data_IF_607273980854
#
_entry.id   IF_607273980854
#
_cell.length_a   1.000
_cell.length_b   1.000
_cell.length_c   1.000
_cell.angle_alpha   90.00
_cell.angle_beta   90.00
_cell.angle_gamma   90.00
#
_symmetry.space_group_name_H-M   'P 1'
#
loop_
_entity.id
_entity.type
_entity.pdbx_description
1 polymer ?
#
# COMPACT_ATOMS: atom_id res chain seq x y z
N UNK A 1 -9.50 4.09 20.03
CA UNK A 1 -10.43 5.28 19.21
C UNK A 1 -11.31 4.76 18.67
N UNK A 2 -12.42 4.69 18.62
CA UNK A 2 -13.66 4.08 17.52
C UNK A 2 -13.07 4.22 15.98
N UNK A 3 -13.43 3.77 15.08
CA UNK A 3 -12.10 3.77 13.41
C UNK A 3 -13.19 5.35 12.91
N UNK A 4 -14.45 5.17 13.16
CA UNK A 4 -14.86 6.75 13.10
C UNK A 4 -14.26 8.18 13.44
N UNK A 5 -13.81 8.27 15.15
CA UNK A 5 -13.08 9.66 15.20
C UNK A 5 -11.71 9.46 14.53
N UNK A 6 -11.51 7.92 14.41
CA UNK A 6 -9.86 8.09 13.48
C UNK A 6 -9.87 8.71 12.15
N UNK A 7 -10.89 8.58 11.52
CA UNK A 7 -11.56 8.97 10.17
C UNK A 7 -11.64 10.55 10.47
N UNK A 8 -12.22 10.91 10.84
CA UNK A 8 -12.43 12.80 10.79
C UNK A 8 -11.19 13.19 11.45
N UNK A 9 -10.35 12.66 12.87
CA UNK A 9 -8.91 12.71 12.68
C UNK A 9 -7.59 12.38 11.26
N UNK A 10 -8.11 11.79 10.39
CA UNK A 10 -7.41 11.64 9.51
C UNK A 10 -8.20 12.44 7.93
N UNK A 11 -9.11 12.68 8.05
CA UNK A 11 -9.94 14.45 7.23
C UNK A 11 -8.73 15.67 7.85
N UNK A 12 -9.26 16.09 8.62
CA UNK A 12 -8.87 17.06 9.07
C UNK A 12 -7.37 17.14 8.81
N UNK A 13 -6.12 16.08 8.94
CA UNK A 13 -5.04 15.94 8.60
C UNK A 13 -4.31 16.02 6.72
N UNK A 14 -5.23 15.27 6.28
CA UNK A 14 -5.46 14.78 4.63
C UNK A 14 -5.44 16.13 3.79
N UNK A 15 -4.28 16.21 3.09
CA UNK A 15 -3.99 16.95 2.06
C UNK A 15 -4.63 16.09 0.65
N UNK A 16 -4.80 17.28 -0.44
CA UNK A 16 -4.85 16.54 -1.83
C UNK A 16 -3.16 16.98 -2.78
N UNK A 17 -3.56 16.69 -3.87
CA UNK A 17 -2.66 16.96 -4.66
C UNK A 17 -1.59 18.59 -4.09
N UNK A 18 -2.32 19.37 -3.99
CA UNK A 18 -1.77 20.89 -3.76
C UNK A 18 -1.43 21.05 -2.58
N UNK A 19 -1.17 19.93 -1.74
CA UNK A 19 -0.48 19.92 -0.18
C UNK A 19 0.86 19.10 -0.40
N UNK A 20 1.16 18.04 -1.56
CA UNK A 20 2.27 17.37 -2.31
C UNK A 20 3.26 18.07 -3.01
N UNK A 21 4.43 17.71 -2.15
CA UNK A 21 5.62 18.91 -2.42
C UNK A 21 6.46 17.74 -3.26
N UNK A 22 6.77 16.66 -3.04
CA UNK A 22 7.38 15.47 -3.43
C UNK A 22 6.67 15.14 -5.03
N UNK A 23 7.98 15.71 -5.95
CA UNK A 23 7.47 15.06 -7.49
C UNK A 23 7.04 13.84 -8.04
N UNK A 24 7.50 12.87 -6.94
CA UNK A 24 6.86 11.40 -6.96
C UNK A 24 5.75 10.98 -7.00
N UNK A 25 5.27 11.92 -5.43
CA UNK A 25 3.89 11.74 -4.77
C UNK A 25 3.45 12.31 -5.58
N UNK A 26 3.05 13.32 -6.20
CA UNK A 26 2.44 14.49 -7.10
C UNK A 26 1.34 13.42 -7.89
N UNK A 27 3.19 13.42 -9.18
CA UNK A 27 2.62 11.95 -10.02
C UNK A 27 1.68 10.79 -9.87
N UNK A 28 1.96 10.24 -8.80
CA UNK A 28 1.36 9.16 -8.29
C UNK A 28 -0.34 9.69 -7.41
N UNK A 29 -0.43 10.05 -6.98
CA UNK A 29 -1.93 11.09 -7.08
C UNK A 29 -2.43 11.36 -8.12
N UNK A 30 -1.90 12.54 -8.85
CA UNK A 30 -2.68 12.77 -9.95
C UNK A 30 -2.82 11.83 -11.12
N UNK A 31 -1.67 10.12 -11.49
CA UNK A 31 -1.99 9.63 -12.37
C UNK A 31 -2.63 8.01 -11.80
N UNK A 32 -2.44 7.80 -10.28
CA UNK A 32 -2.75 6.67 -10.02
C UNK A 32 -4.09 6.88 -9.42
N UNK A 33 -4.15 7.86 -8.05
CA UNK A 33 -4.98 7.60 -6.69
C UNK A 33 -6.37 8.03 -7.67
N UNK A 34 -6.33 9.49 -8.41
CA UNK A 34 -7.56 10.48 -8.81
C UNK A 34 -7.85 9.71 -10.26
N UNK A 35 -7.21 8.50 -10.55
CA UNK A 35 -7.77 7.71 -11.93
C UNK A 35 -9.03 7.15 -11.61
N UNK A 36 -10.14 7.43 -12.72
CA UNK A 36 -11.26 6.78 -12.26
C UNK A 36 -11.48 5.51 -13.29
N UNK A 37 -10.81 5.35 -14.19
CA UNK A 37 -11.08 4.16 -14.88
C UNK A 37 -10.63 3.18 -14.17
N UNK A 38 -12.02 2.37 -14.60
CA UNK A 38 -12.30 1.01 -14.34
C UNK A 38 -11.22 -0.03 -14.61
N UNK A 39 -10.58 -0.73 -13.73
CA UNK A 39 -9.37 -1.89 -14.48
C UNK A 39 -10.95 -3.62 -14.76
N UNK A 40 -11.16 -3.80 -15.80
CA UNK A 40 -11.94 -5.28 -16.09
C UNK A 40 -10.71 -6.26 -14.59
N UNK A 41 -11.90 -7.15 -13.82
CA UNK A 41 -11.34 -7.96 -12.89
C UNK A 41 -13.24 -9.20 -12.91
N UNK A 42 -12.86 -10.17 -12.68
CA UNK A 42 -13.83 -10.99 -12.50
C UNK A 42 -14.19 -11.78 -11.25
N UNK A 43 -13.40 -11.06 -10.51
CA UNK A 43 -13.15 -11.97 -9.22
C UNK A 43 -12.22 -10.92 -8.15
N UNK A 44 -12.96 -10.58 -7.08
CA UNK A 44 -12.74 -9.74 -6.34
C UNK A 44 -12.32 -10.79 -5.02
N UNK A 45 -11.11 -10.62 -4.12
CA UNK A 45 -11.05 -11.84 -2.65
C UNK A 45 -12.26 -10.90 -1.91
N UNK A 46 -12.73 -12.52 -0.63
CA UNK A 46 -14.13 -12.03 -0.13
C UNK A 46 -13.90 -10.60 0.87
N UNK A 47 -12.83 -10.31 1.19
CA UNK A 47 -12.31 -9.16 2.66
C UNK A 47 -12.11 -7.76 2.18
N UNK A 48 -12.26 -8.07 0.10
CA UNK A 48 -11.91 -6.43 0.11
C UNK A 48 -13.09 -6.03 -0.94
N UNK A 49 -13.12 -4.76 -1.08
CA UNK A 49 -14.68 -4.15 -1.67
C UNK A 49 -13.86 -3.58 -3.03
N UNK A 50 -14.81 -4.05 -3.60
CA UNK A 50 -14.88 -3.68 -5.32
C UNK A 50 -13.74 -2.57 -5.42
N UNK A 51 -14.14 -0.91 -4.41
CA UNK A 51 -13.63 -0.13 -4.59
C UNK A 51 -12.28 -0.02 -4.17
N UNK A 52 -11.68 -0.85 -2.76
CA UNK A 52 -10.23 -1.19 -2.51
C UNK A 52 -9.97 -2.00 -3.51
N UNK A 53 -10.20 -2.64 -3.97
CA UNK A 53 -9.53 -3.89 -5.16
C UNK A 53 -9.43 -2.65 -6.42
N UNK A 54 -10.42 -2.14 -6.49
CA UNK A 54 -9.68 -1.42 -8.01
C UNK A 54 -8.69 -0.07 -7.79
N UNK A 55 -8.57 0.58 -6.26
CA UNK A 55 -7.59 0.69 -6.51
C UNK A 55 -5.95 0.06 -6.33
N UNK A 56 -5.77 -1.31 -5.84
CA UNK A 56 -4.97 -1.53 -5.62
C UNK A 56 -4.92 -2.33 -7.29
N UNK A 57 -5.71 -2.70 -8.39
CA UNK A 57 -5.47 -2.90 -9.57
C UNK A 57 -4.33 -1.69 -10.47
N UNK A 58 -5.16 -0.07 -9.92
CA UNK A 58 -4.49 0.70 -10.22
C UNK A 58 -3.08 1.50 -10.00
N UNK A 59 -2.71 0.38 -8.87
CA UNK A 59 -1.34 0.42 -8.32
C UNK A 59 -0.32 -0.68 -9.01
N UNK A 60 -0.68 -1.52 -9.19
CA UNK A 60 -0.34 -2.41 -10.52
C UNK A 60 0.02 -2.10 -11.67
N UNK A 61 -1.26 -1.43 -12.14
CA UNK A 61 -1.13 -0.85 -13.69
C UNK A 61 -0.50 0.31 -13.62
N UNK A 62 0.06 1.26 -12.54
CA UNK A 62 0.80 2.32 -12.49
C UNK A 62 2.23 1.81 -12.48
N UNK A 63 2.43 1.39 -11.39
CA UNK A 63 3.58 0.74 -11.38
C UNK A 63 4.06 -0.17 -11.55
N UNK A 64 3.58 -1.15 -12.82
CA UNK A 64 3.45 -2.46 -13.70
C UNK A 64 5.22 -3.04 -13.32
N UNK A 65 4.52 -3.82 -11.43
CA UNK A 65 5.50 -4.46 -11.50
C UNK A 65 6.25 -5.58 -11.85
N UNK A 66 6.99 -6.22 -11.66
CA UNK A 66 7.64 -7.67 -12.54
C UNK A 66 7.01 -9.18 -11.27
N UNK A 67 7.41 -8.32 -9.94
CA UNK A 67 7.16 -9.41 -8.98
C UNK A 67 6.09 -8.88 -7.39
N UNK A 68 5.36 -9.45 -7.22
CA UNK A 68 4.13 -9.44 -6.38
C UNK A 68 4.17 -10.24 -5.26
N UNK A 69 4.62 -9.92 -4.36
CA UNK A 69 4.35 -11.13 -2.48
C UNK A 69 2.79 -10.64 -1.99
N UNK A 70 2.18 -11.14 -1.74
CA UNK A 70 0.77 -11.40 -0.88
C UNK A 70 1.08 -12.21 0.37
N UNK A 71 1.05 -11.29 1.24
CA UNK A 71 0.59 -11.68 2.45
C UNK A 71 -0.51 -11.83 2.65
N UNK A 72 -1.81 -12.77 2.83
CA UNK A 72 -3.48 -12.48 3.21
C UNK A 72 -3.76 -14.05 4.16
N UNK A 73 -5.13 -14.05 4.91
CA UNK A 73 -5.44 -15.10 5.32
C UNK A 73 -6.40 -15.57 4.62
N UNK A 74 -6.39 -15.10 3.81
CA UNK A 74 -7.30 -15.50 2.45
C UNK A 74 -6.62 -15.98 1.33
N UNK A 75 -7.16 -17.26 0.62
CA UNK A 75 -5.96 -18.06 -0.89
C UNK A 75 -6.54 -17.08 -1.68
N UNK A 76 -7.71 -16.87 -1.84
CA UNK A 76 -8.75 -16.18 -3.26
C UNK A 76 -7.57 -15.13 -4.01
N UNK A 77 -6.47 -14.28 -2.68
CA UNK A 77 -5.90 -13.60 -3.51
C UNK A 77 -4.77 -13.45 -4.12
N UNK A 78 -4.34 -15.25 -4.13
CA UNK A 78 -3.65 -15.42 -5.65
C UNK A 78 -4.36 -15.31 -6.73
N UNK A 79 -5.70 -15.46 -6.40
CA UNK A 79 -6.12 -15.60 -7.97
C UNK A 79 -6.59 -14.14 -8.40
N UNK A 80 -6.31 -12.85 -7.78
CA UNK A 80 -6.73 -11.76 -8.02
C UNK A 80 -5.72 -10.53 -8.92
N UNK A 81 -4.36 -11.12 -9.18
CA UNK A 81 -3.17 -10.80 -9.29
C UNK A 81 -3.06 -11.74 -10.75
N UNK A 82 -2.43 -11.55 -12.09
CA UNK A 82 -1.95 -13.09 -13.19
C UNK A 82 -0.90 -13.89 -12.37
N UNK A 83 -0.65 -14.60 -12.51
CA UNK A 83 0.00 -15.74 -11.80
C UNK A 83 1.50 -15.50 -12.56
N UNK A 84 2.07 -15.07 -13.46
CA UNK A 84 3.24 -14.42 -14.24
C UNK A 84 3.84 -13.63 -12.80
N UNK A 85 3.06 -12.50 -12.18
CA UNK A 85 3.44 -11.75 -11.37
C UNK A 85 3.81 -12.31 -9.70
N UNK A 86 2.86 -13.54 -9.61
CA UNK A 86 3.65 -14.16 -7.91
C UNK A 86 3.80 -14.95 -7.86
N UNK A 87 4.17 -16.17 -9.06
CA UNK A 87 5.32 -16.92 -9.10
C UNK A 87 6.34 -16.74 -9.32
N UNK A 88 7.06 -15.23 -9.36
CA UNK A 88 8.17 -15.16 -9.35
C UNK A 88 9.10 -15.66 -8.12
N UNK A 89 10.41 -16.21 -8.59
CA UNK A 89 11.20 -16.83 -7.38
C UNK A 89 12.10 -15.93 -6.87
N UNK A 90 12.45 -14.55 -7.55
CA UNK A 90 12.90 -13.61 -7.16
C UNK A 90 12.86 -13.00 -5.19
N UNK A 91 14.06 -13.47 -4.39
CA UNK A 91 14.08 -12.88 -2.98
C UNK A 91 13.60 -11.63 -2.94
N UNK A 92 13.93 -10.90 -4.03
CA UNK A 92 13.10 -9.33 -3.79
C UNK A 92 12.26 -9.43 -4.43
N UNK A 93 11.49 -8.24 -4.22
CA UNK A 93 10.02 -8.33 -4.95
C UNK A 93 9.78 -6.72 -5.07
N UNK A 94 9.21 -6.75 -5.91
CA UNK A 94 8.30 -5.46 -6.58
C UNK A 94 7.59 -4.46 -5.69
N UNK A 95 6.77 -5.10 -5.01
CA UNK A 95 5.49 -4.91 -4.77
C UNK A 95 5.30 -5.89 -3.83
N UNK A 96 5.00 -5.53 -2.34
CA UNK A 96 3.89 -6.56 -1.28
C UNK A 96 3.02 -5.88 -1.07
N UNK A 97 1.94 -6.68 -0.89
CA UNK A 97 0.50 -6.57 -0.42
C UNK A 97 0.34 -7.39 0.86
N UNK A 98 -0.17 -6.62 2.07
CA UNK A 98 0.04 -6.99 3.20
C UNK A 98 -1.24 -6.60 3.55
N UNK A 99 -2.63 -7.82 3.90
CA UNK A 99 -4.04 -7.79 3.96
C UNK A 99 -4.21 -8.80 5.14
N UNK A 100 -3.32 -9.58 5.55
CA UNK A 100 -3.14 -10.51 6.30
C UNK A 100 -3.40 -9.85 7.86
N UNK A 101 -3.93 -10.18 8.90
CA UNK A 101 -4.50 -9.51 10.40
C UNK A 101 -3.44 -10.38 11.27
N UNK A 102 -3.36 -11.65 11.40
CA UNK A 102 -2.87 -12.54 12.12
C UNK A 102 -1.11 -12.71 11.54
N UNK A 103 -0.40 -13.28 12.27
CA UNK A 103 0.62 -13.91 11.94
C UNK A 103 1.78 -13.30 10.86
N UNK A 104 1.80 -11.76 10.93
CA UNK A 104 2.20 -10.99 9.83
C UNK A 104 3.79 -10.75 9.67
N UNK A 105 4.48 -10.95 8.47
CA UNK A 105 5.76 -10.96 8.89
C UNK A 105 6.40 -9.87 9.48
N UNK A 106 7.28 -9.77 10.38
CA UNK A 106 7.96 -9.07 10.42
C UNK A 106 8.36 -7.85 10.20
N UNK A 107 9.35 -6.45 10.34
CA UNK A 107 9.34 -5.36 9.82
C UNK A 107 10.98 -5.81 9.06
N UNK A 108 11.56 -6.30 9.77
CA UNK A 108 13.03 -6.86 9.03
C UNK A 108 12.92 -8.04 7.88
N UNK A 109 11.38 -9.20 8.22
CA UNK A 109 11.52 -10.01 7.32
C UNK A 109 10.62 -9.06 5.82
N UNK A 110 9.93 -8.42 5.81
CA UNK A 110 9.77 -7.01 4.88
C UNK A 110 10.65 -6.41 4.24
N UNK A 111 11.63 -5.91 4.94
CA UNK A 111 12.65 -5.28 4.20
C UNK A 111 13.54 -6.40 4.01
N UNK A 112 14.04 -7.35 3.96
CA UNK A 112 14.79 -8.20 3.37
C UNK A 112 14.27 -8.47 1.81
N UNK A 113 12.49 -8.51 1.44
CA UNK A 113 12.14 -8.98 0.23
C UNK A 113 11.87 -7.31 -0.29
N UNK A 114 12.40 -6.24 -0.01
CA UNK A 114 12.30 -4.77 -0.45
C UNK A 114 13.93 -4.63 -0.97
N UNK A 115 13.50 -3.33 -1.93
CA UNK A 115 14.85 -3.06 -2.64
C UNK A 115 14.42 -2.09 -2.67
N UNK A 116 15.15 -0.58 -3.57
CA UNK A 116 15.23 0.51 -3.80
C UNK A 116 14.53 1.25 -4.50
N UNK A 117 13.35 0.55 -4.85
CA UNK A 117 12.08 0.72 -5.62
C UNK A 117 10.87 0.17 -5.37
N UNK A 118 11.14 -0.65 -4.18
CA UNK A 118 10.16 -1.79 -4.07
C UNK A 118 9.11 -0.43 -3.08
N UNK A 119 7.31 -1.33 -3.32
CA UNK A 119 6.06 -0.44 -2.81
C UNK A 119 5.90 -1.85 -1.75
N UNK A 120 5.50 -1.52 -0.21
CA UNK A 120 4.90 -2.50 0.60
C UNK A 120 3.03 -1.79 0.74
N UNK A 121 2.34 -2.18 0.30
CA UNK A 121 0.88 -1.86 0.70
C UNK A 121 0.08 -2.52 1.71
N UNK A 122 -0.10 -1.45 3.00
CA UNK A 122 -0.31 -2.01 4.27
C UNK A 122 -2.31 -2.02 3.64
N UNK A 123 -2.95 -2.93 4.12
CA UNK A 123 -4.00 -2.93 4.11
C UNK A 123 -4.86 -2.01 5.26
N UNK A 124 -5.50 -1.68 5.68
CA UNK A 124 -6.69 -0.88 7.00
C UNK A 124 -5.24 -0.41 8.13
N UNK A 125 -4.62 0.18 7.80
CA UNK A 125 -3.44 0.61 8.87
C UNK A 125 -3.98 0.52 9.81
N UNK A 126 -5.02 1.66 10.41
CA UNK A 126 -5.96 2.21 11.38
C UNK A 126 -7.09 1.25 12.31
N UNK A 127 -6.77 0.23 11.71
CA UNK A 127 -7.86 -0.86 12.33
C UNK A 127 -7.09 -1.35 13.61
N UNK A 128 -7.51 -1.90 14.65
CA UNK A 128 -7.03 -2.02 15.82
C UNK A 128 -6.02 -3.27 15.94
N UNK A 129 -5.92 -4.26 15.18
CA UNK A 129 -5.23 -5.48 14.73
C UNK A 129 -3.65 -5.01 14.14
N UNK A 130 -3.49 -3.61 13.52
CA UNK A 130 -2.30 -2.71 12.63
C UNK A 130 -2.32 -1.69 13.21
N UNK A 131 -2.81 -0.99 14.02
CA UNK A 131 -1.56 0.24 14.62
C UNK A 131 -0.48 0.03 15.22
N UNK A 132 -0.05 -0.85 15.92
CA UNK A 132 0.81 -1.59 16.50
C UNK A 132 2.09 -1.21 15.09
N UNK A 133 1.60 -2.23 14.42
CA UNK A 133 2.41 -2.70 13.32
C UNK A 133 2.53 -1.62 12.33
N UNK A 134 1.17 -1.04 11.88
CA UNK A 134 1.10 0.48 11.33
C UNK A 134 2.51 1.26 12.21
N UNK A 135 2.66 1.40 13.38
CA UNK A 135 3.21 2.48 13.75
C UNK A 135 4.83 1.96 13.53
N UNK A 136 5.05 1.04 14.33
CA UNK A 136 6.36 0.29 13.82
C UNK A 136 7.23 0.52 12.27
N UNK A 137 6.43 0.27 11.47
CA UNK A 137 6.92 0.56 9.78
C UNK A 137 6.63 2.11 10.02
N UNK A 138 6.02 2.92 10.12
CA UNK A 138 6.15 4.13 10.25
C UNK A 138 7.63 4.72 11.11
N UNK A 139 7.94 4.30 11.81
CA UNK A 139 8.77 4.58 12.87
C UNK A 139 10.28 4.20 11.82
N UNK A 140 10.13 3.32 11.27
CA UNK A 140 11.48 2.41 11.04
C UNK A 140 11.75 3.80 9.48
N UNK A 141 13.57 3.86 9.54
CA UNK A 141 14.03 4.88 8.93
C UNK A 141 14.24 4.42 7.28
N UNK A 142 14.50 3.20 7.26
CA UNK A 142 14.22 2.60 5.83
C UNK A 142 13.79 3.30 5.08
N UNK A 143 12.38 2.77 5.26
CA UNK A 143 10.58 4.25 4.40
C UNK A 143 10.72 5.21 4.78
N UNK A 144 11.35 5.76 3.39
CA UNK A 144 11.73 7.35 2.92
C UNK A 144 10.35 7.75 2.53
N UNK A 145 9.67 7.47 1.65
CA UNK A 145 8.06 7.83 1.86
C UNK A 145 7.08 7.27 2.04
N UNK A 146 6.56 7.59 2.87
CA UNK A 146 5.14 6.65 3.62
C UNK A 146 4.05 7.56 3.36
N UNK A 147 3.06 6.96 2.57
CA UNK A 147 1.28 7.81 2.19
C UNK A 147 0.35 6.56 3.20
N UNK A 148 -0.46 7.80 3.98
CA UNK A 148 -1.86 7.21 4.43
C UNK A 148 -2.48 7.65 3.51
N UNK A 149 -3.75 6.96 3.26
CA UNK A 149 -4.70 7.14 2.50
C UNK A 149 -5.95 6.74 3.41
N UNK A 150 -5.80 6.54 4.68
CA UNK A 150 -6.50 5.89 5.49
C UNK A 150 -7.22 4.39 4.97
N UNK A 151 -7.44 4.00 3.78
CA UNK A 151 -8.11 2.84 3.65
C UNK A 151 -6.35 1.78 3.71
N UNK A 152 -5.78 2.48 2.96
CA UNK A 152 -4.36 1.75 2.82
C UNK A 152 -3.30 2.46 3.47
N UNK A 153 -1.86 2.29 3.79
CA UNK A 153 -0.32 2.81 3.56
C UNK A 153 0.13 2.33 2.83
N UNK A 154 0.88 2.77 2.16
CA UNK A 154 1.83 3.10 1.14
C UNK A 154 3.28 2.98 1.74
N UNK A 155 4.46 2.00 1.73
CA UNK A 155 5.52 1.95 1.95
C UNK A 155 6.57 2.21 1.05
N UNK A 156 7.47 3.40 0.64
CA UNK A 156 8.38 2.46 -0.04
C UNK A 156 10.21 3.27 0.39
N UNK A 157 11.14 2.58 0.43
CA UNK A 157 12.15 2.57 0.14
C UNK A 157 12.63 3.42 -0.89
N UNK A 158 13.22 4.36 -0.91
CA UNK A 158 13.49 5.27 -2.13
C UNK A 158 14.80 6.42 -1.69
N UNK A 159 16.11 5.90 -2.22
CA UNK A 159 17.07 6.62 -1.29
C UNK A 159 17.34 8.10 -2.07
N UNK A 160 16.82 8.45 -3.07
CA UNK A 160 16.75 9.53 -4.00
C UNK A 160 16.05 10.82 -3.69
N UNK A 161 15.42 10.49 -2.49
CA UNK A 161 14.53 11.72 -1.61
C UNK A 161 14.48 11.63 -0.08
N UNK A 162 14.48 13.03 -0.11
CA UNK A 162 14.65 12.44 1.74
C UNK A 162 13.24 12.11 2.41
N UNK A 163 13.35 11.75 3.53
CA UNK A 163 12.38 11.12 4.39
C UNK A 163 10.80 12.23 5.06
N UNK A 164 9.76 12.00 4.07
CA UNK A 164 8.39 12.38 4.03
C UNK A 164 7.37 11.36 4.30
N UNK A 165 6.22 12.12 5.28
CA UNK A 165 5.31 11.50 5.67
C UNK A 165 3.78 12.22 4.96
N UNK A 166 3.14 11.38 3.80
CA UNK A 166 2.00 12.25 3.39
C UNK A 166 0.67 11.36 4.04
N UNK A 167 -0.39 11.88 4.63
CA UNK A 167 -1.84 11.83 4.75
C UNK A 167 -2.43 12.41 3.36
N UNK A 168 -2.98 11.75 2.65
CA UNK A 168 -3.81 12.13 1.05
C UNK A 168 -4.90 11.54 0.76
N UNK A 169 -5.86 12.49 1.08
CA UNK A 169 -7.46 12.11 0.14
C UNK A 169 -7.85 11.65 -1.17
N UNK A 170 -7.99 10.06 -0.95
CA UNK A 170 -8.59 9.32 -2.07
C UNK A 170 -10.05 9.71 -2.58
#
# INVERSE_FOLDING_TARGET
MPLWKKYLSFLWKSTNQHGVHSPFVFRLVTKCFYNKEKIPCEYYPCDISKRKGQFLLRLVKYFEPKSIKIYSDHKDWDSFFPHALTEHTSEQKDMIILSQRENKPTVEELLAQMHNDSILVLSAPHHKENEIFYQQLSENKQFTVIIDTFAFALFFIRSEQEREFFVIRT
#
